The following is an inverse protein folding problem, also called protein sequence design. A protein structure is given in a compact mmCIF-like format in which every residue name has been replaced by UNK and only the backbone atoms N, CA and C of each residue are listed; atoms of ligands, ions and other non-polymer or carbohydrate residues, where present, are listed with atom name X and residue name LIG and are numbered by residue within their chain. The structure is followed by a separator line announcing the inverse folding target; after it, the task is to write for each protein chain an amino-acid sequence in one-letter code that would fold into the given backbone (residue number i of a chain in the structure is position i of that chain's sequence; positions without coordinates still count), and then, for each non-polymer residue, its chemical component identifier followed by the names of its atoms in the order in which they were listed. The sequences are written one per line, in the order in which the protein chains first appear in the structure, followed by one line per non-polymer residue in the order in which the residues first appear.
data_IF_943153173528
#
_entry.id   IF_943153173528
#
_cell.length_a   1.000
_cell.length_b   1.000
_cell.length_c   1.000
_cell.angle_alpha   90.00
_cell.angle_beta   90.00
_cell.angle_gamma   90.00
#
_symmetry.space_group_name_H-M   'P 1'
#
loop_
_entity.id
_entity.type
_entity.pdbx_description
1 polymer ?
#
# COMPACT_ATOMS: atom_id res chain seq x y z
N UNK A 1 -19.13 -21.80 67.66
CA UNK A 1 -18.89 -22.02 66.15
C UNK A 1 -18.38 -21.69 65.71
N UNK A 2 -17.05 -22.78 65.55
CA UNK A 2 -15.19 -22.01 64.67
C UNK A 2 -15.13 -22.14 63.36
N UNK A 3 -14.73 -21.24 62.69
CA UNK A 3 -14.73 -20.82 61.52
C UNK A 3 -13.74 -22.06 60.77
N UNK A 4 -14.60 -22.42 59.21
CA UNK A 4 -13.64 -23.34 58.47
C UNK A 4 -13.07 -22.63 57.38
N UNK A 5 -11.71 -22.70 57.73
CA UNK A 5 -11.02 -22.34 56.47
C UNK A 5 -10.88 -22.47 55.53
N UNK A 6 -11.03 -21.84 54.32
CA UNK A 6 -11.12 -22.13 52.61
C UNK A 6 -9.57 -22.11 52.32
N UNK A 7 -9.20 -23.34 51.94
CA UNK A 7 -7.36 -23.46 51.54
C UNK A 7 -7.81 -23.07 49.98
N UNK A 8 -7.14 -22.02 49.50
CA UNK A 8 -6.89 -21.47 48.00
C UNK A 8 -6.36 -22.76 47.58
N UNK A 9 -6.58 -23.28 46.28
CA UNK A 9 -5.88 -24.12 45.73
C UNK A 9 -5.14 -22.95 44.74
N UNK A 10 -3.78 -23.29 45.02
CA UNK A 10 -2.98 -22.88 43.50
C UNK A 10 -2.81 -23.79 42.80
N UNK A 11 -3.58 -23.58 41.67
CA UNK A 11 -3.82 -23.37 40.51
C UNK A 11 -2.05 -23.30 39.44
N UNK A 12 -1.24 -23.93 39.81
CA UNK A 12 -0.20 -23.78 38.94
C UNK A 12 -0.53 -24.57 37.44
N UNK A 13 -1.25 -23.13 36.51
CA UNK A 13 -1.00 -23.40 35.10
C UNK A 13 0.13 -22.83 34.80
N UNK A 14 1.66 -23.69 34.65
CA UNK A 14 2.18 -23.74 34.13
C UNK A 14 1.84 -24.31 32.49
N UNK A 15 1.83 -23.29 31.67
CA UNK A 15 1.51 -23.20 30.43
C UNK A 15 3.17 -24.04 29.84
N UNK A 16 2.99 -25.18 29.36
CA UNK A 16 4.00 -25.95 29.18
C UNK A 16 3.99 -25.58 27.56
N UNK A 17 4.66 -24.22 27.06
CA UNK A 17 4.72 -23.65 25.90
C UNK A 17 5.72 -24.44 25.35
N UNK A 18 6.20 -25.43 24.74
CA UNK A 18 7.18 -26.00 24.07
C UNK A 18 7.66 -24.67 23.33
N UNK A 19 9.20 -24.56 23.47
CA UNK A 19 10.34 -23.81 23.22
C UNK A 19 10.22 -23.96 21.34
N UNK A 20 9.77 -24.63 21.23
CA UNK A 20 10.44 -25.55 20.17
C UNK A 20 9.29 -25.34 19.01
N UNK A 21 8.30 -24.79 19.13
CA UNK A 21 7.33 -23.93 17.88
C UNK A 21 8.54 -23.76 17.36
N UNK A 22 9.06 -24.26 16.41
CA UNK A 22 9.48 -23.85 14.96
C UNK A 22 8.61 -22.73 14.69
N UNK A 23 8.62 -21.18 13.98
CA UNK A 23 7.84 -20.55 13.76
C UNK A 23 8.13 -21.31 12.19
N UNK A 24 6.84 -21.79 12.06
CA UNK A 24 6.65 -22.02 10.43
C UNK A 24 7.19 -20.76 9.46
N UNK A 25 7.88 -21.23 9.04
CA UNK A 25 8.12 -19.75 7.92
C UNK A 25 7.35 -19.85 6.72
N UNK A 26 6.18 -19.32 6.79
CA UNK A 26 5.81 -19.48 5.25
C UNK A 26 6.56 -19.18 4.04
N UNK A 27 6.43 -20.39 3.12
CA UNK A 27 7.50 -19.89 2.24
C UNK A 27 6.80 -18.80 1.29
N UNK A 28 7.42 -18.25 0.37
CA UNK A 28 7.15 -16.81 -0.57
C UNK A 28 5.89 -17.33 -1.01
N UNK A 29 5.26 -18.53 -2.10
CA UNK A 29 4.39 -18.89 -2.32
C UNK A 29 3.26 -18.51 -1.62
N UNK A 30 3.82 -19.33 -0.21
CA UNK A 30 2.45 -19.35 0.57
C UNK A 30 2.07 -17.98 1.12
N UNK A 31 2.88 -16.91 1.32
CA UNK A 31 2.69 -15.42 2.04
C UNK A 31 2.19 -14.71 0.43
N UNK A 32 2.50 -15.02 -0.44
CA UNK A 32 2.31 -14.21 -2.00
C UNK A 32 0.52 -14.72 -2.16
N UNK A 33 0.33 -16.14 -1.86
CA UNK A 33 -1.07 -16.53 -1.88
C UNK A 33 -2.46 -16.12 -1.04
N UNK A 34 -1.56 -16.19 0.33
CA UNK A 34 -2.32 -14.98 1.36
C UNK A 34 -3.02 -13.77 1.06
N UNK A 35 -1.65 -13.02 0.71
CA UNK A 35 -1.91 -11.73 0.33
C UNK A 35 -2.76 -11.55 -1.27
N UNK A 36 -2.71 -12.40 -1.73
CA UNK A 36 -3.42 -12.07 -3.17
C UNK A 36 -5.25 -12.14 -2.37
N UNK A 37 -5.43 -13.50 -1.64
CA UNK A 37 -7.14 -13.62 -0.79
C UNK A 37 -7.51 -12.57 -0.21
N UNK A 38 -6.34 -11.73 0.32
CA UNK A 38 -6.47 -10.30 0.87
C UNK A 38 -7.10 -9.41 0.20
N UNK A 39 -6.12 -9.01 -0.84
CA UNK A 39 -6.21 -7.78 -2.13
C UNK A 39 -6.78 -8.10 -3.10
N UNK A 40 -7.62 -9.87 -3.66
CA UNK A 40 -8.27 -9.65 -4.83
C UNK A 40 -9.37 -8.96 -4.93
N UNK A 41 -9.92 -8.51 -4.10
CA UNK A 41 -11.17 -7.44 -4.42
C UNK A 41 -10.95 -6.13 -4.14
N UNK A 42 -9.88 -5.88 -3.89
CA UNK A 42 -9.31 -4.21 -4.33
C UNK A 42 -8.83 -3.60 -5.46
N UNK A 43 -9.04 -3.94 -6.23
CA UNK A 43 -9.35 -3.12 -7.59
C UNK A 43 -10.42 -2.27 -7.69
N UNK A 44 -9.57 -1.28 -7.09
CA UNK A 44 -10.27 0.24 -7.20
C UNK A 44 -9.50 1.18 -8.17
N UNK A 45 -10.30 1.96 -8.55
CA UNK A 45 -10.37 3.39 -9.01
C UNK A 45 -8.65 4.23 -8.78
N UNK A 46 -9.14 4.33 -7.51
CA UNK A 46 -7.30 4.63 -7.09
C UNK A 46 -6.01 3.63 -7.80
N UNK A 47 -6.25 2.30 -7.87
CA UNK A 47 -4.91 2.05 -8.36
C UNK A 47 -5.41 2.09 -9.85
N UNK A 48 -6.24 2.09 -11.11
CA UNK A 48 -6.71 2.30 -12.17
C UNK A 48 -5.96 3.85 -12.49
N UNK A 49 -6.47 4.45 -11.60
CA UNK A 49 -5.74 5.97 -11.62
C UNK A 49 -3.94 6.08 -11.68
N UNK A 50 -3.68 5.18 -10.74
CA UNK A 50 -1.72 5.21 -10.37
C UNK A 50 -1.27 4.40 -12.00
N UNK A 51 -1.86 3.57 -12.79
CA UNK A 51 -1.77 2.59 -13.75
C UNK A 51 -1.90 4.16 -14.85
N UNK A 52 -2.63 4.52 -15.12
CA UNK A 52 -2.88 5.72 -16.00
C UNK A 52 -1.88 7.13 -15.79
N UNK A 53 -0.92 6.95 -14.85
CA UNK A 53 -0.36 8.41 -14.38
C UNK A 53 1.08 7.38 -14.61
N UNK A 54 1.37 5.92 -14.65
CA UNK A 54 2.53 4.85 -15.33
C UNK A 54 2.73 5.15 -16.40
N UNK A 55 1.52 4.58 -17.22
CA UNK A 55 1.49 4.32 -18.31
C UNK A 55 1.74 5.61 -19.30
N UNK A 56 1.15 7.17 -18.57
CA UNK A 56 1.64 8.22 -19.29
C UNK A 56 3.25 8.60 -19.31
N UNK A 57 3.54 8.12 -17.65
CA UNK A 57 5.29 8.32 -17.53
C UNK A 57 6.19 7.28 -18.71
N UNK A 58 5.33 6.10 -18.59
CA UNK A 58 6.29 5.34 -19.65
C UNK A 58 6.19 6.04 -21.12
N UNK A 59 5.67 6.24 -21.61
CA UNK A 59 5.41 7.08 -23.05
C UNK A 59 6.08 8.22 -22.52
N UNK A 60 5.98 9.07 -21.68
CA UNK A 60 6.91 10.26 -21.69
C UNK A 60 8.29 10.25 -21.59
N UNK A 61 8.70 9.07 -20.72
CA UNK A 61 10.22 8.24 -20.86
C UNK A 61 10.72 8.26 -21.99
N UNK A 62 10.17 7.46 -22.94
CA UNK A 62 10.41 6.75 -24.24
C UNK A 62 10.61 8.08 -25.48
N UNK A 63 9.78 9.33 -24.97
CA UNK A 63 9.88 10.09 -25.94
C UNK A 63 11.18 10.96 -26.54
N UNK A 64 11.18 11.15 -27.59
CA UNK A 64 12.32 11.86 -28.08
C UNK A 64 12.48 13.49 -27.87
N UNK A 65 11.08 13.88 -26.88
CA UNK A 65 11.11 15.06 -26.17
C UNK A 65 10.99 14.57 -24.94
N UNK A 66 12.21 14.40 -24.17
CA UNK A 66 12.39 13.88 -23.17
C UNK A 66 12.73 14.88 -21.73
N UNK A 67 11.35 15.20 -21.58
CA UNK A 67 11.16 15.96 -20.24
C UNK A 67 11.43 15.34 -18.84
N UNK A 68 12.24 15.16 -17.79
CA UNK A 68 12.61 14.75 -16.59
C UNK A 68 11.58 14.70 -15.51
N UNK A 69 11.21 16.37 -15.09
CA UNK A 69 10.49 16.79 -14.19
C UNK A 69 8.87 16.23 -13.97
N UNK A 70 8.40 16.70 -15.62
CA UNK A 70 6.79 16.05 -15.44
C UNK A 70 6.97 14.28 -15.46
N UNK A 71 7.72 13.64 -15.68
CA UNK A 71 7.82 11.94 -16.02
C UNK A 71 7.83 11.70 -14.62
N UNK A 72 8.97 12.53 -13.56
CA UNK A 72 9.05 12.56 -11.86
C UNK A 72 7.81 12.48 -11.34
N UNK A 73 7.34 13.67 -11.75
CA UNK A 73 5.82 13.66 -11.37
C UNK A 73 4.90 13.14 -11.32
N UNK A 74 4.37 12.25 -12.75
CA UNK A 74 4.00 11.35 -12.65
C UNK A 74 4.00 9.76 -12.21
N UNK A 75 5.77 9.90 -11.74
CA UNK A 75 6.13 8.60 -11.25
C UNK A 75 5.30 9.00 -10.02
N UNK A 76 5.62 10.06 -9.24
CA UNK A 76 5.18 10.13 -7.83
C UNK A 76 4.03 10.50 -7.57
N UNK A 77 2.86 10.42 -8.40
CA UNK A 77 1.19 10.24 -8.44
C UNK A 77 1.12 8.98 -8.43
N UNK A 78 1.55 8.08 -9.35
CA UNK A 78 1.70 6.65 -10.09
C UNK A 78 2.32 5.72 -8.12
N UNK A 79 3.48 6.28 -7.66
CA UNK A 79 3.50 5.46 -6.68
C UNK A 79 2.72 5.57 -5.29
N UNK A 80 1.76 6.99 -5.01
CA UNK A 80 1.27 7.79 -4.13
C UNK A 80 -0.17 6.57 -4.38
N UNK A 81 -0.80 6.54 -5.28
CA UNK A 81 -1.87 5.92 -5.93
C UNK A 81 -1.47 4.16 -5.54
N UNK A 82 -0.40 3.97 -5.60
CA UNK A 82 -0.31 2.29 -5.93
C UNK A 82 -0.43 1.99 -4.18
N UNK A 83 0.12 2.71 -3.71
CA UNK A 83 0.35 2.84 -1.94
C UNK A 83 -1.25 2.96 -1.20
N UNK A 84 -1.66 4.09 -1.66
CA UNK A 84 -3.74 4.20 -1.41
C UNK A 84 -4.25 3.14 -1.89
N UNK A 85 -3.94 2.44 -2.79
CA UNK A 85 -5.29 1.22 -3.40
C UNK A 85 -4.90 -0.03 -2.63
N UNK A 86 -3.52 -0.23 -1.61
CA UNK A 86 -3.73 -0.98 -1.03
C UNK A 86 -4.11 -0.77 0.70
N UNK A 87 -5.09 -0.17 0.75
CA UNK A 87 -6.04 0.34 2.02
C UNK A 87 -7.15 1.10 1.70
N UNK A 88 -8.03 0.70 1.07
CA UNK A 88 -9.47 1.24 0.65
C UNK A 88 -10.45 0.99 1.30
N UNK A 89 -11.11 1.66 1.56
CA UNK A 89 -12.56 1.52 2.37
C UNK A 89 -13.75 1.84 1.04
N UNK A 90 -14.71 0.65 0.74
CA UNK A 90 -15.76 1.40 0.17
C UNK A 90 -17.29 1.70 1.36
N UNK A 91 -17.40 3.30 1.08
CA UNK A 91 -18.49 3.84 1.83
C UNK A 91 -19.43 3.99 0.98
N UNK A 92 -20.74 2.95 1.23
CA UNK A 92 -22.12 3.00 1.10
C UNK A 92 -22.53 4.22 1.37
N UNK A 93 -22.52 5.34 1.55
CA UNK A 93 -23.58 6.41 1.37
C UNK A 93 -24.93 5.91 1.19
N UNK A 94 -25.83 6.32 2.50
CA UNK A 94 -27.22 6.20 2.44
C UNK A 94 -28.03 7.53 1.51
N UNK A 95 -28.09 7.88 0.67
CA UNK A 95 -28.97 8.87 0.32
C UNK A 95 -30.58 9.15 1.43
N UNK A 96 -29.84 9.71 1.97
CA UNK A 96 -31.08 10.33 2.98
C UNK A 96 -31.97 11.13 2.23
N UNK A 97 -33.26 10.37 2.23
CA UNK A 97 -34.09 11.39 1.10
C UNK A 97 -35.62 11.00 2.34
N UNK A 98 -35.96 12.38 2.64
CA UNK A 98 -37.18 12.08 3.95
C UNK A 98 -38.37 12.19 3.05
N UNK A 99 -38.80 11.04 2.76
CA UNK A 99 -40.62 10.72 2.69
C UNK A 99 -40.29 9.15 2.91
N UNK A 100 -41.54 8.72 3.69
CA UNK A 100 -41.12 7.87 4.25
C UNK A 100 -42.18 6.43 3.55
N UNK A 101 -42.52 6.69 2.75
CA UNK A 101 -43.93 5.84 1.97
C UNK A 101 -43.23 5.17 1.15
N UNK A 102 -42.35 4.50 0.87
CA UNK A 102 -42.54 3.60 -0.15
C UNK A 102 -41.06 2.31 -0.25
N UNK A 103 -41.48 0.93 -0.09
CA UNK A 103 -40.34 -0.29 -0.29
C UNK A 103 -39.61 0.14 -1.02
N UNK A 104 -38.71 1.00 -1.52
CA UNK A 104 -37.58 1.14 -2.48
C UNK A 104 -36.27 0.27 -1.87
N UNK A 105 -35.87 -0.54 -3.08
CA UNK A 105 -34.73 -1.44 -3.20
C UNK A 105 -33.36 -0.23 -2.86
N UNK A 106 -33.03 -0.35 -1.69
CA UNK A 106 -31.85 0.55 -1.82
C UNK A 106 -30.78 -0.01 -2.66
N UNK A 107 -30.52 0.61 -4.01
CA UNK A 107 -29.72 0.48 -4.82
C UNK A 107 -28.88 1.43 -4.35
N UNK A 108 -27.41 1.47 -3.74
CA UNK A 108 -26.21 2.21 -3.35
C UNK A 108 -26.24 3.16 -4.26
N UNK A 109 -26.69 4.37 -4.89
CA UNK A 109 -26.49 5.57 -5.33
C UNK A 109 -25.26 6.23 -5.45
N UNK A 110 -24.48 5.77 -4.92
CA UNK A 110 -22.86 6.16 -4.43
C UNK A 110 -21.91 5.22 -3.98
N UNK A 111 -21.11 4.67 -4.63
CA UNK A 111 -19.92 3.67 -4.03
C UNK A 111 -18.62 4.85 -3.49
N UNK A 112 -18.28 5.31 -2.89
CA UNK A 112 -17.08 6.72 -2.53
C UNK A 112 -16.24 5.30 -2.35
N UNK A 113 -14.94 5.38 -2.80
CA UNK A 113 -14.05 4.86 -2.70
C UNK A 113 -13.03 5.79 -1.96
N UNK A 114 -12.53 5.57 -0.32
CA UNK A 114 -11.32 6.57 0.33
C UNK A 114 -10.52 5.37 0.93
N UNK A 115 -9.28 6.07 0.27
CA UNK A 115 -7.79 6.13 1.37
C UNK A 115 -7.96 5.89 2.66
N UNK A 116 -7.80 4.71 3.57
CA UNK A 116 -7.45 5.00 4.59
C UNK A 116 -6.11 5.49 4.99
N UNK A 117 -5.22 5.33 3.92
CA UNK A 117 -3.68 5.70 3.96
C UNK A 117 -3.72 7.68 3.94
N UNK A 118 -3.81 8.34 5.05
CA UNK A 118 -3.97 9.54 5.24
C UNK A 118 -2.38 10.41 5.16
N UNK A 119 -1.72 10.00 4.89
CA UNK A 119 0.29 9.97 5.07
C UNK A 119 0.46 11.36 4.20
N UNK A 120 -0.65 11.79 3.21
CA UNK A 120 -0.53 12.98 1.86
C UNK A 120 -0.07 12.69 0.63
N UNK A 121 0.95 13.26 0.69
CA UNK A 121 2.27 12.79 -0.22
C UNK A 121 3.55 12.32 -0.12
N UNK A 122 3.45 12.02 1.17
CA UNK A 122 4.72 11.64 1.35
C UNK A 122 5.33 10.08 1.51
N UNK A 123 5.96 9.74 0.24
CA UNK A 123 5.84 8.43 -0.63
C UNK A 123 6.48 7.70 0.45
N UNK A 124 7.72 8.25 1.80
CA UNK A 124 8.49 7.01 2.44
C UNK A 124 7.17 6.87 3.48
N UNK A 125 6.44 8.18 3.56
CA UNK A 125 5.26 7.73 4.73
C UNK A 125 4.33 6.45 4.56
N UNK A 126 3.69 7.18 3.24
CA UNK A 126 2.57 6.14 2.64
C UNK A 126 3.16 4.65 2.56
N UNK A 127 4.63 4.32 2.47
CA UNK A 127 4.99 2.95 2.98
C UNK A 127 5.18 2.66 4.05
N UNK A 128 5.75 3.28 4.83
CA UNK A 128 6.31 2.87 6.30
C UNK A 128 4.58 2.66 7.03
N UNK A 129 4.01 3.12 6.70
CA UNK A 129 2.28 2.52 6.89
C UNK A 129 2.35 1.74 7.05
N UNK A 130 2.57 0.85 5.87
CA UNK A 130 2.29 -0.92 6.42
C UNK A 130 3.13 -1.98 7.12
N UNK A 131 3.96 -0.79 7.08
CA UNK A 131 5.07 -1.71 8.58
C UNK A 131 4.13 -1.76 10.08
N UNK A 132 3.27 -1.40 10.01
CA UNK A 132 2.49 -1.88 11.40
C UNK A 132 0.85 -1.85 11.26
N UNK A 133 0.27 -1.48 9.62
CA UNK A 133 -0.80 -2.13 9.42
C UNK A 133 -1.07 -3.46 8.81
N UNK A 134 -0.16 -3.73 8.06
CA UNK A 134 0.30 -4.94 7.20
C UNK A 134 1.73 -5.15 7.05
N UNK A 135 2.15 -5.86 8.29
CA UNK A 135 3.88 -6.15 8.33
C UNK A 135 3.92 -7.21 7.62
N UNK A 136 3.14 -8.09 6.73
CA UNK A 136 3.68 -9.17 5.85
C UNK A 136 3.46 -8.36 4.56
N UNK A 137 2.71 -7.52 4.35
CA UNK A 137 2.89 -6.76 3.01
C UNK A 137 3.61 -6.34 2.80
N UNK A 138 4.52 -5.24 3.57
CA UNK A 138 5.36 -4.51 3.78
C UNK A 138 6.69 -5.49 3.53
N UNK A 139 6.70 -6.39 4.24
CA UNK A 139 7.84 -7.71 4.39
C UNK A 139 7.79 -8.02 2.57
N UNK A 140 6.70 -7.92 2.33
CA UNK A 140 6.75 -9.00 1.16
C UNK A 140 7.08 -7.75 -0.16
N UNK A 141 6.56 -6.63 0.10
CA UNK A 141 7.19 -5.19 -0.50
C UNK A 141 8.82 -5.37 -1.31
N UNK A 142 8.54 -5.34 0.66
CA UNK A 142 10.93 -5.09 0.63
C UNK A 142 11.49 -6.35 0.06
N UNK A 143 11.01 -7.34 0.49
CA UNK A 143 11.94 -8.44 -0.08
C UNK A 143 11.79 -9.12 -1.09
N UNK A 144 10.64 -8.99 -2.00
CA UNK A 144 10.85 -8.49 -3.74
C UNK A 144 11.40 -7.40 -4.40
N UNK A 145 11.33 -6.67 -3.71
CA UNK A 145 12.26 -5.79 -4.39
C UNK A 145 13.63 -5.46 -4.02
N UNK A 146 14.10 -5.80 -2.96
CA UNK A 146 15.31 -6.39 -2.62
C UNK A 146 15.69 -7.50 -3.33
N UNK A 147 15.13 -8.72 -3.82
CA UNK A 147 15.75 -9.60 -4.51
C UNK A 147 15.55 -9.57 -5.92
N UNK A 148 14.88 -8.42 -6.98
CA UNK A 148 15.05 -8.29 -7.62
C UNK A 148 15.76 -7.45 -7.91
N UNK A 149 16.18 -6.34 -7.33
CA UNK A 149 17.20 -5.00 -8.18
C UNK A 149 18.64 -5.37 -6.60
N UNK A 150 18.47 -6.14 -5.43
CA UNK A 150 19.80 -5.69 -4.67
C UNK A 150 19.76 -4.57 -4.06
N UNK A 151 18.46 -4.25 -4.06
CA UNK A 151 18.60 -2.25 -2.89
C UNK A 151 17.30 -2.51 -1.91
N UNK A 152 17.12 -1.50 -0.81
CA UNK A 152 15.92 -1.14 -0.23
C UNK A 152 15.40 -0.36 -0.83
N UNK A 153 14.19 -0.53 -1.11
CA UNK A 153 13.11 0.64 -1.41
C UNK A 153 12.83 1.87 -0.74
N UNK A 154 13.05 1.41 0.26
CA UNK A 154 12.97 2.65 1.71
C UNK A 154 13.77 3.59 1.90
N UNK A 155 15.17 3.82 1.38
CA UNK A 155 16.24 4.32 1.53
C UNK A 155 16.22 5.28 0.17
N UNK A 156 15.70 4.72 -1.05
CA UNK A 156 14.96 5.48 -2.44
C UNK A 156 13.59 6.38 -2.11
N UNK A 157 12.62 5.59 -1.48
CA UNK A 157 11.51 6.21 -0.96
C UNK A 157 11.55 7.65 0.12
N UNK A 158 12.64 7.46 0.58
CA UNK A 158 12.96 8.41 1.78
C UNK A 158 13.52 9.38 1.14
N UNK A 159 14.77 9.15 0.41
CA UNK A 159 15.38 10.49 -0.60
C UNK A 159 14.02 11.19 -1.17
N UNK A 160 13.05 10.74 -2.00
CA UNK A 160 12.07 11.27 -2.29
C UNK A 160 11.28 11.30 -1.79
N UNK A 161 11.14 11.96 -0.53
CA UNK A 161 9.66 11.85 0.17
C UNK A 161 8.76 12.66 -0.06
N UNK A 162 9.33 13.92 -0.62
CA UNK A 162 8.52 15.11 -1.32
C UNK A 162 8.31 15.17 -2.60
N UNK A 163 8.68 14.08 -3.25
CA UNK A 163 8.88 14.29 -5.32
C UNK A 163 7.72 14.56 -5.67
N UNK A 164 6.75 14.66 -5.46
CA UNK A 164 5.50 15.40 -6.17
C UNK A 164 5.97 16.62 -5.97
N UNK A 165 6.27 17.24 -4.33
CA UNK A 165 5.92 18.92 -4.18
C UNK A 165 7.08 19.34 -4.47
N UNK A 166 8.59 18.86 -5.18
CA UNK A 166 9.49 19.01 -5.40
C UNK A 166 9.06 19.61 -6.96
N UNK A 167 8.92 17.98 -7.53
CA UNK A 167 9.05 18.66 -9.05
C UNK A 167 7.75 18.65 -9.99
N UNK A 168 6.66 19.22 -9.28
CA UNK A 168 5.68 20.21 -9.67
C UNK A 168 5.78 21.60 -10.09
N UNK A 169 6.92 22.19 -9.38
CA UNK A 169 7.59 23.32 -9.52
C UNK A 169 8.84 23.29 -10.21
N UNK A 170 9.67 22.70 -10.84
CA UNK A 170 11.11 22.68 -11.84
C UNK A 170 11.92 23.78 -11.33
N UNK A 171 11.35 25.11 -11.03
CA UNK A 171 12.48 26.15 -10.75
C UNK A 171 12.21 26.71 -9.29
N UNK A 172 11.27 26.10 -8.48
CA UNK A 172 11.46 26.72 -7.16
C UNK A 172 12.06 26.58 -6.18
N UNK A 173 13.01 25.13 -6.32
CA UNK A 173 13.38 24.17 -4.91
C UNK A 173 14.67 24.13 -5.78
N UNK A 174 15.91 24.26 -5.10
CA UNK A 174 17.22 24.05 -5.92
C UNK A 174 17.73 22.75 -5.00
N UNK A 175 16.82 22.13 -4.65
CA UNK A 175 17.34 19.99 -4.08
C UNK A 175 16.18 19.64 -5.49
N UNK A 176 15.55 19.82 -6.39
CA UNK A 176 15.10 19.44 -7.83
C UNK A 176 15.98 18.75 -8.50
N UNK A 177 17.06 18.95 -8.35
CA UNK A 177 18.34 18.24 -9.31
C UNK A 177 18.71 16.92 -8.34
N UNK A 178 18.57 16.59 -7.26
CA UNK A 178 18.61 15.50 -6.69
C UNK A 178 18.13 14.41 -7.16
N UNK A 179 17.03 14.50 -7.40
CA UNK A 179 15.74 13.56 -8.08
C UNK A 179 16.06 13.00 -9.02
N UNK A 180 16.53 13.86 -10.14
CA UNK A 180 17.08 13.55 -11.46
C UNK A 180 17.92 12.39 -11.38
N UNK A 181 18.88 12.45 -11.04
CA UNK A 181 20.06 11.14 -10.35
C UNK A 181 18.97 9.63 -9.97
N UNK A 182 18.11 10.10 -9.57
CA UNK A 182 17.36 8.62 -8.93
C UNK A 182 15.82 8.56 -10.27
N UNK A 183 15.81 8.95 -11.23
CA UNK A 183 14.93 8.61 -12.36
C UNK A 183 14.93 7.70 -12.63
N UNK A 184 15.65 7.10 -12.78
CA UNK A 184 15.36 5.66 -13.20
C UNK A 184 15.77 4.54 -12.12
N UNK A 185 15.76 4.69 -10.88
CA UNK A 185 15.76 4.27 -10.11
C UNK A 185 13.89 4.12 -9.83
N UNK A 186 13.60 5.23 -9.64
CA UNK A 186 11.95 5.92 -9.35
C UNK A 186 10.85 5.04 -10.56
N UNK A 187 11.21 5.28 -11.49
CA UNK A 187 10.54 4.54 -12.43
C UNK A 187 10.43 2.93 -12.03
N UNK A 188 12.00 2.24 -12.01
CA UNK A 188 12.12 0.62 -11.98
C UNK A 188 10.76 0.72 -10.76
N UNK A 189 11.25 1.07 -9.42
CA UNK A 189 10.08 1.12 -8.48
C UNK A 189 8.75 1.23 -8.80
N UNK A 190 8.34 2.40 -9.74
CA UNK A 190 7.12 2.50 -9.87
C UNK A 190 6.68 1.11 -11.01
N UNK A 191 7.44 1.10 -11.73
CA UNK A 191 7.14 -0.04 -12.43
C UNK A 191 7.21 -1.87 -11.64
N UNK A 192 7.76 -1.63 -10.73
CA UNK A 192 7.60 -2.96 -9.86
C UNK A 192 5.93 -2.95 -8.90
N UNK A 193 6.26 -1.80 -8.04
CA UNK A 193 4.94 -1.48 -7.66
C UNK A 193 3.81 -1.85 -8.50
N UNK A 194 3.85 -1.40 -9.56
CA UNK A 194 2.68 -1.64 -10.85
C UNK A 194 2.50 -3.59 -11.00
N UNK A 195 3.51 -3.89 -11.05
CA UNK A 195 3.46 -5.67 -11.59
C UNK A 195 2.84 -6.50 -10.37
N UNK A 196 3.87 -5.36 -9.02
CA UNK A 196 3.56 -6.59 -7.62
C UNK A 196 2.08 -6.65 -7.46
N UNK A 197 1.55 -4.86 -7.31
CA UNK A 197 0.04 -5.11 -6.77
C UNK A 197 -0.72 -5.56 -7.74
N UNK A 198 -0.69 -5.21 -9.17
CA UNK A 198 -1.41 -6.25 -10.02
C UNK A 198 -1.64 -7.55 -9.97
N UNK A 199 -0.85 -8.03 -9.76
CA UNK A 199 -0.84 -9.65 -9.05
C UNK A 199 -1.64 -9.56 -7.80
N UNK A 200 -1.71 -9.08 -7.00
CA UNK A 200 -2.09 -9.10 -5.59
C UNK A 200 -3.86 -9.03 -5.60
N UNK A 201 -4.12 -8.10 -6.76
CA UNK A 201 -5.35 -7.91 -7.21
C UNK A 201 -6.30 -8.72 -8.30
N UNK A 202 -4.93 -9.80 -8.90
CA UNK A 202 -5.90 -10.40 -10.07
C UNK A 202 -6.41 -11.93 -9.47
N UNK A 203 -7.94 -12.23 -10.07
CA UNK A 203 -8.23 -13.31 -9.53
C UNK A 203 -7.95 -14.32 -9.80
N UNK A 204 -7.30 -15.53 -9.58
CA UNK A 204 -6.92 -16.83 -10.45
C UNK A 204 -7.82 -17.81 -10.26
N UNK A 205 -8.31 -17.51 -11.80
CA UNK A 205 -9.44 -18.48 -12.71
C UNK A 205 -8.77 -19.90 -12.39
#
# INVERSE_FOLDING_TARGET
MKSHGFTRKHSNYIKNVNPNTEKIIMSDEQLKNSLKNRYIFQDSDIFTHGRDYFQIAQLAYNSKEFKPYPILTLLALAIEHFFKSLDTENKTQRSNHPNNDEPFLILPTYRQIQTNNKNGHDLYSLFDYFSKKDSELYQYINNQYSNQFGRDPRTLLERNRKLFEHTRYAYENAENHNHLTDLQELYKLTEFLYQTIEDLFKQNY
#
